data_IF_581148628006
#
_entry.id   IF_581148628006
#
_cell.length_a   1.000
_cell.length_b   1.000
_cell.length_c   1.000
_cell.angle_alpha   90.00
_cell.angle_beta   90.00
_cell.angle_gamma   90.00
#
_symmetry.space_group_name_H-M   'P 1'
#
loop_
_entity.id
_entity.type
_entity.pdbx_description
1 polymer ?
#
# COMPACT_ATOMS: atom_id res chain seq x y z
N UNK A 1 27.21 25.21 52.45
CA UNK A 1 25.75 24.96 51.92
C UNK A 1 25.98 23.43 51.49
N UNK A 2 25.16 22.59 51.40
CA UNK A 2 24.80 21.93 52.00
C UNK A 2 25.01 20.65 52.38
N UNK A 3 24.91 19.81 53.20
CA UNK A 3 24.43 18.38 53.37
C UNK A 3 24.13 17.51 52.43
N UNK A 4 24.76 16.62 52.29
CA UNK A 4 24.71 15.07 52.70
C UNK A 4 24.17 14.68 53.41
N UNK A 5 23.16 12.90 53.52
CA UNK A 5 23.70 11.99 53.12
C UNK A 5 22.54 10.96 52.64
N UNK A 6 22.73 9.78 51.96
CA UNK A 6 23.44 8.51 52.21
C UNK A 6 22.39 7.45 53.08
N UNK A 7 22.67 6.09 53.10
CA UNK A 7 22.04 4.94 53.44
C UNK A 7 20.50 4.39 53.42
N UNK A 8 20.50 3.06 52.91
CA UNK A 8 21.06 1.82 53.57
C UNK A 8 20.34 1.16 54.47
N UNK A 9 19.61 -0.30 54.01
CA UNK A 9 19.66 -1.51 54.24
C UNK A 9 18.67 -1.70 55.90
N UNK A 10 17.49 -2.90 55.49
CA UNK A 10 17.67 -4.15 56.92
C UNK A 10 17.29 -3.51 57.95
N UNK A 11 16.17 -4.79 58.45
CA UNK A 11 15.50 -6.10 58.39
C UNK A 11 14.73 -6.05 59.81
N UNK A 12 13.58 -7.21 60.02
CA UNK A 12 13.07 -8.06 61.29
C UNK A 12 11.59 -6.84 61.49
N UNK A 13 10.77 -7.32 62.25
CA UNK A 13 10.68 -8.57 62.63
C UNK A 13 9.06 -8.23 63.79
N UNK A 14 7.61 -8.39 63.99
CA UNK A 14 7.43 -9.91 64.35
C UNK A 14 6.60 -9.37 65.52
N UNK A 15 5.04 -9.86 65.18
CA UNK A 15 4.28 -10.49 66.59
C UNK A 15 3.26 -8.93 67.11
N UNK A 16 2.02 -9.16 67.64
CA UNK A 16 1.31 -9.99 68.38
C UNK A 16 -0.12 -9.27 68.99
N UNK A 17 -1.08 -10.27 68.53
CA UNK A 17 -2.60 -10.16 69.78
C UNK A 17 -3.63 -9.67 69.92
N UNK A 18 -4.66 -10.47 69.60
CA UNK A 18 -5.54 -10.03 70.19
C UNK A 18 -6.94 -8.79 70.10
N UNK A 19 -8.59 -8.14 69.96
CA UNK A 19 -9.17 -9.90 70.26
C UNK A 19 -11.14 -8.76 70.46
N UNK A 20 -12.26 -9.74 69.96
CA UNK A 20 -13.16 -8.99 70.43
C UNK A 20 -14.50 -8.83 69.57
N UNK A 21 -14.82 -9.52 68.92
CA UNK A 21 -16.85 -9.87 70.02
C UNK A 21 -17.81 -8.67 69.27
N UNK A 22 -18.52 -9.73 68.59
CA UNK A 22 -19.97 -9.20 68.51
C UNK A 22 -21.00 -8.17 67.86
N UNK A 23 -22.02 -7.83 67.18
CA UNK A 23 -23.25 -7.89 67.03
C UNK A 23 -24.14 -7.28 65.67
N UNK A 24 -24.59 -8.09 64.72
CA UNK A 24 -25.92 -8.05 64.60
C UNK A 24 -26.57 -6.75 63.99
N UNK A 25 -27.05 -6.49 62.96
CA UNK A 25 -28.64 -6.17 62.49
C UNK A 25 -28.35 -6.43 61.21
N UNK A 26 -29.59 -7.21 60.58
CA UNK A 26 -30.53 -7.39 60.18
C UNK A 26 -30.73 -6.89 58.12
N UNK A 27 -30.87 -7.82 57.86
CA UNK A 27 -31.96 -8.79 56.96
C UNK A 27 -32.84 -7.29 55.91
N UNK A 28 -31.99 -7.46 54.73
CA UNK A 28 -33.01 -7.10 53.58
C UNK A 28 -32.02 -7.41 52.15
N UNK A 29 -32.02 -8.48 51.90
CA UNK A 29 -32.97 -9.47 51.14
C UNK A 29 -32.74 -10.98 51.29
N UNK A 30 -33.44 -11.87 51.35
CA UNK A 30 -33.32 -12.93 51.09
C UNK A 30 -34.02 -13.28 49.72
N UNK A 31 -33.21 -12.95 49.04
CA UNK A 31 -33.93 -13.27 47.05
C UNK A 31 -32.34 -13.23 46.01
N UNK A 32 -31.03 -12.98 46.57
CA UNK A 32 -29.92 -13.29 46.01
C UNK A 32 -29.13 -14.57 46.48
N UNK A 33 -29.57 -15.55 47.01
CA UNK A 33 -29.05 -16.47 47.82
C UNK A 33 -29.05 -17.73 47.25
N UNK A 34 -29.22 -18.11 46.21
CA UNK A 34 -28.96 -19.41 45.22
C UNK A 34 -28.81 -19.13 43.84
N UNK A 35 -28.52 -17.86 43.20
CA UNK A 35 -28.08 -17.98 41.87
C UNK A 35 -26.39 -17.53 41.54
N UNK A 36 -25.68 -17.63 42.49
CA UNK A 36 -23.97 -17.22 42.61
C UNK A 36 -23.58 -18.17 43.38
N UNK A 37 -23.83 -18.91 43.66
CA UNK A 37 -22.95 -20.11 44.46
C UNK A 37 -22.16 -21.00 43.81
N UNK A 38 -21.88 -20.52 42.54
CA UNK A 38 -20.92 -21.24 41.83
C UNK A 38 -19.15 -20.00 41.46
N UNK A 39 -18.72 -19.48 42.96
CA UNK A 39 -17.64 -19.32 42.88
C UNK A 39 -17.04 -19.77 44.54
N UNK A 40 -16.07 -20.43 44.84
CA UNK A 40 -15.21 -20.42 45.87
C UNK A 40 -15.95 -21.73 46.86
N UNK A 41 -15.65 -22.68 47.10
CA UNK A 41 -14.51 -23.61 48.00
C UNK A 41 -14.07 -25.02 46.95
N UNK A 42 -13.07 -25.00 48.17
CA UNK A 42 -12.11 -26.11 47.34
C UNK A 42 -12.27 -27.68 47.49
N UNK A 43 -11.61 -28.10 46.19
CA UNK A 43 -11.42 -29.78 46.64
C UNK A 43 -9.63 -30.04 46.13
N UNK A 44 -8.65 -30.23 47.55
CA UNK A 44 -7.69 -30.52 47.34
C UNK A 44 -7.71 -31.85 46.12
N UNK A 45 -6.91 -31.22 45.36
CA UNK A 45 -5.76 -32.37 44.53
C UNK A 45 -4.78 -32.46 44.62
N UNK A 46 -4.02 -33.21 45.82
CA UNK A 46 -2.84 -34.11 45.82
C UNK A 46 -2.02 -34.10 44.77
N UNK A 47 -0.99 -33.44 44.10
CA UNK A 47 -0.10 -33.73 43.15
C UNK A 47 1.02 -33.44 43.63
N UNK A 48 1.93 -34.79 44.19
CA UNK A 48 2.91 -35.34 44.20
C UNK A 48 4.05 -35.29 43.41
N UNK A 49 4.48 -34.16 42.35
CA UNK A 49 5.71 -34.83 41.80
C UNK A 49 6.79 -33.47 42.30
N UNK A 50 7.95 -33.36 43.25
CA UNK A 50 9.33 -34.36 42.77
C UNK A 50 9.78 -33.21 42.13
N UNK A 51 10.61 -31.96 42.91
CA UNK A 51 11.61 -31.63 42.35
C UNK A 51 12.42 -32.75 41.23
N UNK A 52 12.62 -31.95 40.02
CA UNK A 52 13.48 -32.74 39.16
C UNK A 52 13.03 -32.39 37.51
N UNK A 53 12.99 -31.35 36.67
CA UNK A 53 14.07 -30.98 35.75
C UNK A 53 13.58 -29.44 35.44
N UNK A 54 14.17 -28.31 35.68
CA UNK A 54 14.03 -26.98 35.67
C UNK A 54 14.44 -26.85 34.55
N UNK A 55 15.39 -27.72 33.83
CA UNK A 55 16.34 -27.70 32.77
C UNK A 55 15.80 -28.22 31.83
N UNK A 56 15.18 -29.00 31.46
CA UNK A 56 14.40 -29.55 30.10
C UNK A 56 13.04 -29.05 29.73
N UNK A 57 12.30 -28.17 30.67
CA UNK A 57 11.55 -27.26 30.16
C UNK A 57 11.89 -26.29 29.43
N UNK A 58 12.76 -25.46 30.37
CA UNK A 58 13.60 -24.09 29.69
C UNK A 58 14.06 -24.44 28.29
N UNK A 59 14.28 -25.61 27.75
CA UNK A 59 14.44 -25.90 26.66
C UNK A 59 13.53 -26.01 25.66
N UNK A 60 12.80 -26.31 26.10
CA UNK A 60 11.20 -26.49 24.79
C UNK A 60 10.97 -25.25 25.11
N UNK A 61 10.76 -24.44 26.11
CA UNK A 61 9.70 -23.24 25.87
C UNK A 61 10.41 -22.54 24.56
N UNK A 62 12.03 -22.65 25.20
CA UNK A 62 13.51 -21.60 23.96
C UNK A 62 13.06 -22.32 22.61
N UNK A 63 13.15 -23.57 22.75
CA UNK A 63 12.95 -24.38 21.25
C UNK A 63 11.46 -23.88 20.47
N UNK A 64 10.42 -23.61 21.69
CA UNK A 64 9.09 -23.01 20.78
C UNK A 64 8.92 -21.64 20.48
N UNK A 65 9.85 -20.90 21.16
CA UNK A 65 9.89 -19.31 20.71
C UNK A 65 10.86 -19.12 19.53
N UNK A 66 11.87 -20.39 19.46
CA UNK A 66 13.06 -20.20 17.90
C UNK A 66 12.00 -20.95 16.73
N UNK A 67 10.73 -21.98 17.01
CA UNK A 67 10.95 -21.96 16.02
C UNK A 67 9.26 -21.41 15.81
N UNK A 68 8.77 -20.70 16.91
CA UNK A 68 7.51 -19.75 16.17
C UNK A 68 8.74 -18.45 15.51
N UNK A 69 9.85 -17.55 16.07
CA UNK A 69 10.17 -16.84 14.94
C UNK A 69 11.19 -17.23 13.24
N UNK A 70 11.39 -18.95 13.66
CA UNK A 70 11.72 -19.04 12.33
C UNK A 70 10.13 -18.94 11.28
N UNK A 71 9.33 -19.23 11.94
CA UNK A 71 7.92 -19.24 11.21
C UNK A 71 7.44 -17.80 10.92
N UNK A 72 7.97 -17.04 11.70
CA UNK A 72 7.72 -15.59 11.28
C UNK A 72 8.47 -15.15 10.35
N UNK A 73 9.66 -15.09 10.68
CA UNK A 73 10.75 -15.06 9.56
C UNK A 73 10.61 -15.61 8.11
N UNK A 74 9.98 -16.96 8.25
CA UNK A 74 9.79 -17.14 6.99
C UNK A 74 8.69 -16.97 6.23
N UNK A 75 7.35 -16.51 7.42
CA UNK A 75 6.15 -16.18 6.66
C UNK A 75 6.79 -14.60 6.06
N UNK A 76 7.22 -13.84 6.51
CA UNK A 76 7.59 -12.56 6.23
C UNK A 76 8.70 -12.69 4.98
N UNK A 77 9.62 -13.18 5.04
CA UNK A 77 10.58 -13.77 3.86
C UNK A 77 9.93 -14.44 2.74
N UNK A 78 8.71 -15.50 2.83
CA UNK A 78 7.80 -15.61 1.90
C UNK A 78 7.07 -14.54 0.96
N UNK A 79 6.74 -13.86 2.00
CA UNK A 79 6.00 -12.47 1.79
C UNK A 79 6.35 -11.73 0.88
N UNK A 80 7.95 -11.63 1.13
CA UNK A 80 8.61 -10.55 0.45
C UNK A 80 9.77 -11.16 -0.67
N UNK A 81 9.37 -12.68 -0.58
CA UNK A 81 9.90 -12.88 -1.77
C UNK A 81 9.10 -13.88 -2.87
N UNK A 82 7.50 -13.58 -2.43
CA UNK A 82 6.68 -13.72 -3.61
C UNK A 82 6.46 -12.76 -4.08
N UNK A 83 7.64 -11.57 -3.93
CA UNK A 83 7.49 -10.34 -5.32
C UNK A 83 8.46 -10.69 -6.55
N UNK A 84 9.64 -11.45 -6.48
CA UNK A 84 9.67 -12.25 -7.90
C UNK A 84 8.75 -13.17 -8.02
N UNK A 85 8.97 -13.21 -9.63
CA UNK A 85 7.52 -14.30 -10.19
C UNK A 85 6.29 -14.15 -9.88
N UNK A 86 5.19 -13.07 -9.88
CA UNK A 86 4.40 -14.22 -10.56
C UNK A 86 3.91 -12.97 -11.64
N UNK A 87 4.22 -13.79 -13.03
CA UNK A 87 3.53 -13.63 -14.23
C UNK A 87 2.50 -14.35 -14.20
N UNK A 88 1.71 -13.44 -15.08
CA UNK A 88 -0.08 -13.70 -15.67
C UNK A 88 -0.51 -14.75 -14.73
N UNK A 89 -1.51 -14.25 -13.91
CA UNK A 89 -2.94 -15.13 -14.00
C UNK A 89 -4.06 -14.34 -14.43
N UNK A 90 -4.41 -14.52 -15.59
CA UNK A 90 -5.41 -14.00 -16.85
C UNK A 90 -6.82 -14.65 -16.00
N UNK A 91 -7.45 -13.59 -14.96
CA UNK A 91 -8.54 -13.75 -14.92
C UNK A 91 -9.76 -13.48 -16.01
N UNK A 92 -10.17 -13.90 -17.02
CA UNK A 92 -10.85 -13.53 -18.04
C UNK A 92 -12.39 -13.41 -16.97
N UNK A 93 -12.65 -12.76 -16.45
CA UNK A 93 -14.19 -12.44 -15.76
C UNK A 93 -14.85 -11.90 -16.65
N UNK A 94 -15.78 -12.36 -17.75
CA UNK A 94 -16.41 -12.14 -18.99
C UNK A 94 -17.62 -11.43 -18.22
N UNK A 95 -17.92 -9.93 -17.79
CA UNK A 95 -18.98 -9.77 -17.49
C UNK A 95 -20.12 -9.43 -18.21
N UNK A 96 -21.10 -9.35 -18.60
CA UNK A 96 -22.01 -9.51 -19.89
C UNK A 96 -22.11 -7.57 -19.67
N UNK A 97 -21.96 -6.76 -20.89
CA UNK A 97 -22.64 -5.28 -21.50
C UNK A 97 -23.84 -6.04 -21.42
N UNK A 98 -24.93 -5.01 -20.73
CA UNK A 98 -26.05 -4.18 -20.36
C UNK A 98 -25.79 -3.19 -20.98
N UNK A 99 -26.05 -2.92 -22.69
CA UNK A 99 -26.65 -1.97 -23.30
C UNK A 99 -27.53 -1.17 -22.71
N UNK A 100 -27.67 0.00 -22.52
CA UNK A 100 -29.09 0.56 -21.89
C UNK A 100 -28.84 1.85 -22.65
N UNK A 101 -29.11 1.58 -24.62
CA UNK A 101 -30.41 2.84 -25.51
C UNK A 101 -30.55 4.03 -25.04
N UNK A 102 -29.27 4.90 -26.51
CA UNK A 102 -30.01 6.18 -26.18
C UNK A 102 -31.39 6.32 -26.31
N UNK A 103 -32.20 6.97 -25.51
CA UNK A 103 -33.42 7.49 -25.89
C UNK A 103 -33.42 9.15 -26.43
N UNK A 104 -33.12 9.36 -27.20
CA UNK A 104 -33.80 11.02 -27.36
C UNK A 104 -34.94 10.90 -27.77
N UNK A 105 -35.94 11.22 -26.95
CA UNK A 105 -36.65 12.55 -27.15
C UNK A 105 -37.89 13.20 -26.09
N UNK A 106 -37.36 14.74 -26.39
CA UNK A 106 -38.64 15.35 -25.78
C UNK A 106 -39.01 15.82 -24.63
N UNK A 107 -39.26 17.11 -24.08
CA UNK A 107 -39.93 17.57 -23.72
C UNK A 107 -40.00 17.05 -21.52
N UNK A 108 -40.05 18.59 -21.21
CA UNK A 108 -39.89 18.53 -19.44
C UNK A 108 -41.61 18.44 -19.19
N UNK A 109 -41.93 18.34 -18.75
CA UNK A 109 -42.27 19.31 -17.31
C UNK A 109 -41.89 19.14 -16.15
N UNK A 110 -41.66 19.90 -15.18
CA UNK A 110 -41.29 20.32 -14.19
C UNK A 110 -42.78 19.24 -13.00
N UNK A 111 -42.31 18.59 -11.74
CA UNK A 111 -42.92 18.14 -10.96
C UNK A 111 -42.11 17.97 -9.60
N UNK A 112 -42.24 19.13 -8.93
CA UNK A 112 -41.44 19.25 -7.96
C UNK A 112 -42.05 18.43 -6.71
N UNK A 113 -41.94 17.04 -5.68
CA UNK A 113 -42.27 16.78 -4.49
C UNK A 113 -41.15 17.02 -3.64
N UNK A 114 -41.14 17.99 -3.03
CA UNK A 114 -40.31 17.72 -1.93
C UNK A 114 -40.80 16.96 -0.84
N UNK A 115 -39.61 16.40 -0.09
CA UNK A 115 -39.56 15.54 0.95
C UNK A 115 -37.99 15.56 1.41
N UNK A 116 -37.66 15.58 3.05
CA UNK A 116 -36.78 15.42 3.37
C UNK A 116 -35.16 16.27 2.78
N UNK A 117 -35.01 16.85 4.00
CA UNK A 117 -33.11 17.61 3.66
C UNK A 117 -32.75 16.53 4.43
N UNK A 118 -31.94 16.01 2.88
CA UNK A 118 -30.23 15.65 3.53
C UNK A 118 -29.43 16.69 2.50
N UNK A 119 -28.63 17.53 3.32
CA UNK A 119 -27.50 18.22 2.57
C UNK A 119 -26.65 17.25 2.30
N UNK A 120 -26.93 16.51 0.74
CA UNK A 120 -26.38 16.03 0.45
C UNK A 120 -25.24 16.75 -0.42
N UNK A 121 -24.58 16.83 0.59
CA UNK A 121 -23.05 17.32 -0.37
C UNK A 121 -22.70 16.27 -1.35
N UNK A 122 -22.77 16.27 -2.48
CA UNK A 122 -21.89 15.88 -3.22
C UNK A 122 -20.24 16.16 -3.42
N UNK A 123 -19.76 15.29 -2.56
CA UNK A 123 -18.42 15.08 -2.65
C UNK A 123 -18.12 14.62 -4.28
N UNK A 124 -18.34 15.64 -5.27
CA UNK A 124 -18.00 15.07 -6.17
C UNK A 124 -16.52 14.95 -5.94
N UNK A 125 -15.97 13.70 -5.86
CA UNK A 125 -14.84 12.93 -6.10
C UNK A 125 -14.24 13.24 -7.76
N UNK A 126 -13.61 14.94 -7.51
CA UNK A 126 -12.65 14.70 -8.42
C UNK A 126 -12.24 13.52 -8.49
N UNK A 127 -11.96 12.11 -9.42
CA UNK A 127 -11.14 11.47 -9.44
C UNK A 127 -10.46 12.29 -11.31
N UNK A 128 -8.95 12.35 -10.54
CA UNK A 128 -8.38 13.69 -11.32
C UNK A 128 -8.35 12.52 -12.82
N UNK A 129 -9.26 12.47 -14.18
CA UNK A 129 -8.63 11.20 -15.22
C UNK A 129 -7.24 11.73 -15.52
N UNK A 130 -6.40 11.88 -14.95
CA UNK A 130 -4.84 12.38 -15.82
C UNK A 130 -3.64 11.25 -14.90
N UNK A 131 -5.09 9.48 -15.69
CA UNK A 131 -3.30 8.17 -16.01
C UNK A 131 -3.15 8.46 -17.42
N UNK A 132 -3.32 9.82 -18.04
CA UNK A 132 -2.45 9.57 -19.27
C UNK A 132 -1.88 10.86 -18.96
N UNK A 133 -0.49 10.69 -19.76
CA UNK A 133 0.35 11.70 -20.31
C UNK A 133 -0.40 12.68 -21.17
N UNK A 134 -0.18 14.00 -20.93
CA UNK A 134 -1.16 15.44 -21.40
C UNK A 134 -0.06 15.45 -22.86
N UNK A 135 -0.75 15.64 -23.59
CA UNK A 135 0.18 16.42 -25.44
C UNK A 135 1.35 16.68 -24.87
N UNK A 136 1.11 18.13 -24.06
CA UNK A 136 2.59 19.07 -23.63
C UNK A 136 3.39 18.34 -22.54
N UNK A 137 3.16 17.12 -21.97
CA UNK A 137 3.49 15.92 -21.11
C UNK A 137 4.69 15.73 -22.03
N UNK A 138 4.39 14.70 -22.70
CA UNK A 138 4.97 13.86 -23.19
C UNK A 138 6.51 14.60 -24.00
N UNK A 139 5.95 15.54 -24.74
CA UNK A 139 7.26 16.37 -25.64
C UNK A 139 8.32 16.20 -23.85
N UNK A 140 7.98 16.38 -22.92
CA UNK A 140 8.83 17.01 -21.55
C UNK A 140 9.81 15.53 -21.25
N UNK A 141 9.00 14.51 -21.52
CA UNK A 141 9.42 12.97 -21.36
C UNK A 141 10.89 13.14 -22.14
N UNK A 142 10.33 12.85 -23.12
CA UNK A 142 11.53 12.89 -24.80
C UNK A 142 12.81 13.71 -24.28
N UNK A 143 11.91 15.40 -23.84
CA UNK A 143 13.59 16.20 -23.21
C UNK A 143 14.15 15.87 -22.18
N UNK A 144 13.69 14.84 -20.93
CA UNK A 144 14.59 14.52 -20.26
C UNK A 144 15.15 13.21 -20.50
N UNK A 145 14.71 12.37 -21.61
CA UNK A 145 15.27 11.41 -21.42
C UNK A 145 16.61 11.11 -22.61
N UNK A 146 16.49 11.95 -23.71
CA UNK A 146 17.53 12.20 -25.09
C UNK A 146 17.81 13.95 -25.49
N UNK A 147 17.07 14.80 -24.39
CA UNK A 147 16.96 16.26 -24.98
C UNK A 147 16.61 16.01 -26.75
N UNK A 148 15.13 15.01 -26.93
CA UNK A 148 14.70 15.19 -28.41
C UNK A 148 15.80 14.51 -29.16
N UNK A 149 16.62 14.06 -29.11
CA UNK A 149 18.07 13.19 -30.04
C UNK A 149 17.65 11.86 -29.88
N UNK A 150 16.71 11.65 -31.31
CA UNK A 150 16.72 10.03 -31.20
C UNK A 150 18.13 9.36 -31.34
N UNK A 151 17.67 7.96 -31.05
CA UNK A 151 19.07 7.07 -30.70
C UNK A 151 18.40 5.74 -31.44
N UNK A 152 19.52 5.51 -32.46
CA UNK A 152 19.23 4.74 -33.47
C UNK A 152 18.75 3.33 -32.59
N UNK A 153 17.78 2.09 -33.33
CA UNK A 153 17.70 0.34 -33.03
C UNK A 153 18.61 0.02 -33.29
N UNK A 154 18.74 -1.22 -32.29
CA UNK A 154 20.65 -1.83 -32.23
C UNK A 154 21.28 -2.09 -31.00
N UNK A 155 19.91 -3.16 -30.16
CA UNK A 155 20.70 -3.95 -29.15
C UNK A 155 20.61 -3.10 -27.82
N UNK A 156 19.97 -1.75 -27.90
CA UNK A 156 20.21 -0.81 -27.04
C UNK A 156 19.10 0.04 -26.89
N UNK A 157 18.36 0.57 -26.16
CA UNK A 157 17.11 1.44 -25.68
C UNK A 157 17.25 2.29 -26.58
N UNK A 158 16.67 2.68 -27.39
CA UNK A 158 16.45 3.69 -28.62
C UNK A 158 15.28 4.40 -28.84
N UNK A 159 15.01 5.54 -29.84
CA UNK A 159 14.15 6.55 -29.91
C UNK A 159 14.56 7.81 -29.23
N UNK A 160 13.56 8.83 -29.47
CA UNK A 160 13.78 10.05 -28.67
C UNK A 160 12.88 9.57 -26.97
N UNK A 161 12.45 8.46 -26.80
CA UNK A 161 12.53 8.18 -25.81
C UNK A 161 13.21 7.10 -24.76
N UNK A 162 14.06 6.77 -25.73
CA UNK A 162 15.11 5.65 -25.08
C UNK A 162 14.32 4.74 -24.54
N UNK A 163 13.53 3.81 -24.94
CA UNK A 163 12.70 3.07 -24.84
C UNK A 163 13.25 1.95 -24.94
N UNK A 164 13.54 0.65 -24.06
CA UNK A 164 14.20 -0.29 -23.98
C UNK A 164 13.02 -1.42 -24.62
N UNK A 165 13.95 -2.99 -24.63
CA UNK A 165 13.42 -4.22 -25.08
C UNK A 165 11.89 -4.44 -23.94
N UNK A 166 12.41 -4.56 -22.99
CA UNK A 166 11.39 -4.98 -21.34
C UNK A 166 10.23 -3.75 -21.61
N UNK A 167 10.70 -2.44 -21.46
CA UNK A 167 9.73 -0.98 -21.24
C UNK A 167 8.66 -1.22 -22.37
N UNK A 168 8.70 -1.77 -23.67
CA UNK A 168 7.75 -2.17 -24.68
C UNK A 168 7.14 -3.16 -24.75
N UNK A 169 7.70 -4.57 -24.53
CA UNK A 169 7.08 -5.41 -23.68
C UNK A 169 5.39 -5.10 -22.94
N UNK A 170 6.26 -4.45 -21.55
CA UNK A 170 5.42 -3.95 -20.81
C UNK A 170 4.39 -3.22 -21.26
N UNK A 171 4.53 -2.04 -22.01
CA UNK A 171 3.53 -0.94 -22.81
C UNK A 171 2.66 -1.95 -23.22
N UNK A 172 2.54 -2.92 -24.09
CA UNK A 172 1.86 -3.40 -24.97
C UNK A 172 0.73 -3.87 -23.92
N UNK A 173 0.90 -4.27 -23.17
CA UNK A 173 0.04 -5.22 -22.38
C UNK A 173 -1.46 -4.74 -22.03
N UNK A 174 -1.39 -3.42 -22.21
CA UNK A 174 -2.45 -2.57 -21.85
C UNK A 174 -3.25 -1.56 -23.23
N UNK A 175 -2.53 -2.34 -24.42
CA UNK A 175 -3.23 -1.20 -25.97
C UNK A 175 -4.13 -2.76 -26.29
N UNK A 176 -4.60 -1.92 -27.19
CA UNK A 176 -5.50 -2.49 -27.83
C UNK A 176 -5.06 -3.72 -28.72
N UNK A 177 -5.40 -4.93 -28.82
CA UNK A 177 -4.97 -6.04 -29.96
C UNK A 177 -5.18 -5.94 -31.27
N UNK A 178 -6.11 -5.08 -31.67
CA UNK A 178 -6.02 -4.39 -33.06
C UNK A 178 -5.03 -3.35 -33.41
N UNK A 179 -4.07 -2.28 -32.63
CA UNK A 179 -3.51 -1.10 -32.00
C UNK A 179 -2.40 -1.42 -33.33
N UNK A 180 -2.02 -0.57 -33.84
CA UNK A 180 -0.72 -0.30 -34.75
C UNK A 180 0.62 -0.53 -33.48
N UNK A 181 0.19 -0.35 -31.77
CA UNK A 181 1.32 -0.37 -31.25
C UNK A 181 1.09 -2.21 -30.84
N UNK A 182 0.30 -3.22 -31.19
CA UNK A 182 0.45 -4.35 -30.99
C UNK A 182 1.15 -5.41 -31.89
N UNK A 183 0.83 -4.88 -33.33
CA UNK A 183 0.99 -5.49 -34.62
C UNK A 183 2.61 -4.59 -34.85
N UNK A 184 3.31 -4.04 -34.77
CA UNK A 184 4.86 -3.36 -34.81
C UNK A 184 5.50 -4.12 -33.97
N UNK A 185 6.68 -4.59 -34.62
CA UNK A 185 7.54 -4.92 -33.76
C UNK A 185 8.76 -3.63 -33.36
N UNK A 186 9.38 -4.01 -32.30
CA UNK A 186 10.41 -2.96 -31.49
C UNK A 186 11.17 -2.11 -31.94
N UNK A 187 11.84 -2.78 -33.14
CA UNK A 187 12.81 -1.61 -34.09
C UNK A 187 11.73 -0.68 -34.88
N UNK A 188 10.59 -1.11 -35.55
CA UNK A 188 10.20 -0.26 -36.24
C UNK A 188 8.76 0.53 -35.54
N UNK A 189 8.49 -0.17 -34.15
CA UNK A 189 7.48 1.16 -33.67
C UNK A 189 8.05 2.44 -33.07
N UNK A 190 9.74 1.98 -32.07
CA UNK A 190 9.83 2.74 -31.02
C UNK A 190 10.70 4.26 -31.89
N UNK A 191 11.50 3.47 -33.02
CA UNK A 191 11.85 4.74 -33.81
C UNK A 191 10.70 6.12 -34.34
N UNK A 192 9.61 5.29 -34.45
CA UNK A 192 8.23 6.35 -34.73
C UNK A 192 7.80 6.99 -33.40
N UNK A 193 7.72 8.54 -34.00
CA UNK A 193 7.65 9.05 -32.71
C UNK A 193 6.04 9.08 -32.15
N UNK A 194 5.01 8.65 -32.98
CA UNK A 194 3.75 8.30 -32.82
C UNK A 194 3.04 7.14 -32.12
N UNK A 195 4.32 5.91 -32.45
CA UNK A 195 4.40 4.85 -32.07
C UNK A 195 4.75 4.99 -30.70
N UNK A 196 5.74 5.29 -30.51
CA UNK A 196 6.59 5.75 -28.85
C UNK A 196 6.06 6.32 -28.10
N UNK A 197 5.10 7.42 -28.46
CA UNK A 197 3.84 7.78 -28.02
C UNK A 197 3.10 7.41 -27.18
N UNK A 198 2.58 6.19 -28.18
CA UNK A 198 1.38 5.34 -27.79
C UNK A 198 1.95 4.32 -26.75
N UNK A 199 3.35 3.71 -26.83
CA UNK A 199 4.00 3.25 -26.08
C UNK A 199 4.31 3.58 -24.70
N UNK A 200 4.54 4.95 -24.19
CA UNK A 200 4.77 5.74 -22.64
C UNK A 200 3.13 5.67 -22.38
N UNK A 201 2.00 5.79 -23.28
CA UNK A 201 0.84 6.06 -22.72
C UNK A 201 0.19 5.08 -21.77
N UNK A 202 0.67 4.00 -23.23
CA UNK A 202 0.07 2.66 -22.15
C UNK A 202 0.92 2.12 -21.14
N UNK A 203 2.08 2.45 -20.82
CA UNK A 203 3.43 1.82 -20.03
C UNK A 203 2.76 2.97 -18.56
N UNK A 204 2.29 4.53 -19.19
CA UNK A 204 2.23 5.12 -17.57
C UNK A 204 0.44 4.66 -17.33
N UNK A 205 -0.09 4.13 -18.11
CA UNK A 205 -1.25 3.66 -17.73
C UNK A 205 -1.20 2.33 -16.85
N UNK A 206 -0.49 1.39 -16.97
CA UNK A 206 -0.08 0.17 -16.91
C UNK A 206 0.04 0.97 -14.96
N UNK A 207 1.64 1.68 -14.96
CA UNK A 207 2.08 1.62 -13.75
C UNK A 207 1.85 2.83 -13.39
N UNK A 208 1.09 3.65 -13.40
CA UNK A 208 1.02 4.85 -12.99
C UNK A 208 0.77 4.94 -11.27
N UNK A 209 2.01 6.32 -10.55
CA UNK A 209 1.60 5.93 -9.40
C UNK A 209 2.55 7.52 -9.07
N UNK A 210 1.99 8.19 -7.89
CA UNK A 210 2.77 9.37 -7.02
C UNK A 210 4.10 9.31 -6.85
N UNK A 211 4.93 9.50 -7.48
CA UNK A 211 5.99 9.58 -7.40
C UNK A 211 7.02 10.12 -6.16
N UNK A 212 6.62 10.93 -6.43
CA UNK A 212 7.35 12.48 -5.81
C UNK A 212 6.68 12.86 -4.45
N UNK A 213 5.49 11.99 -4.14
CA UNK A 213 4.87 12.30 -3.13
C UNK A 213 3.92 13.53 -2.44
N UNK A 214 3.37 13.95 -3.73
CA UNK A 214 2.82 15.30 -3.99
C UNK A 214 1.23 14.99 -3.72
N UNK A 215 0.81 14.12 -3.62
CA UNK A 215 -0.60 13.65 -3.80
C UNK A 215 -1.29 13.52 -5.22
N UNK A 216 -1.06 13.87 -6.44
CA UNK A 216 -1.08 13.80 -7.62
C UNK A 216 0.05 12.73 -8.21
N UNK A 217 -1.10 12.60 -9.36
CA UNK A 217 -0.08 11.71 -10.31
C UNK A 217 -0.08 12.72 -11.77
N UNK A 218 0.90 13.60 -12.00
CA UNK A 218 1.27 14.72 -12.43
C UNK A 218 2.27 14.48 -13.88
N UNK A 219 2.34 15.49 -14.21
CA UNK A 219 3.35 14.97 -15.55
C UNK A 219 4.91 14.42 -14.81
N UNK A 220 5.36 15.42 -13.42
CA UNK A 220 6.44 14.90 -13.15
C UNK A 220 6.78 13.47 -12.69
N UNK A 221 5.45 12.80 -12.21
CA UNK A 221 5.06 11.46 -12.62
C UNK A 221 5.96 10.62 -13.38
N UNK A 222 5.06 10.91 -14.61
CA UNK A 222 5.02 10.75 -15.64
C UNK A 222 6.39 10.19 -16.04
N UNK A 223 7.07 11.17 -15.95
CA UNK A 223 8.69 11.73 -16.11
C UNK A 223 9.20 10.50 -15.14
N UNK A 224 9.17 10.66 -13.73
CA UNK A 224 10.02 9.93 -12.89
C UNK A 224 9.88 8.37 -13.24
N UNK A 225 8.24 7.78 -13.62
CA UNK A 225 8.18 6.36 -13.74
C UNK A 225 8.72 5.95 -15.13
N UNK A 226 8.80 6.95 -16.65
CA UNK A 226 9.42 6.58 -17.70
C UNK A 226 10.79 6.32 -17.07
N UNK A 227 11.79 7.01 -16.42
CA UNK A 227 13.31 7.06 -16.45
C UNK A 227 13.71 6.52 -15.37
N UNK A 228 12.77 6.43 -13.86
CA UNK A 228 13.24 5.22 -13.20
C UNK A 228 12.60 3.59 -13.42
N UNK A 229 11.44 3.48 -14.18
CA UNK A 229 10.99 2.45 -14.24
C UNK A 229 9.63 2.49 -12.73
N UNK A 230 9.08 1.24 -12.59
CA UNK A 230 7.92 1.50 -11.45
C UNK A 230 8.37 0.95 -10.09
N UNK A 231 9.10 0.43 -9.54
CA UNK A 231 10.21 0.01 -8.41
C UNK A 231 10.67 1.44 -8.47
N UNK A 232 11.39 2.52 -8.96
CA UNK A 232 12.27 3.37 -8.88
C UNK A 232 11.16 4.53 -8.86
N UNK A 233 10.21 4.74 -9.45
CA UNK A 233 8.89 5.55 -8.87
C UNK A 233 8.20 5.69 -7.63
N UNK A 234 8.36 4.35 -7.24
CA UNK A 234 7.48 3.84 -5.97
C UNK A 234 8.13 4.18 -4.52
N UNK A 235 9.72 4.07 -5.08
CA UNK A 235 10.51 4.45 -3.93
C UNK A 235 11.34 5.64 -3.95
N UNK A 236 10.01 6.18 -4.69
CA UNK A 236 11.13 8.28 -4.89
C UNK A 236 11.88 8.72 -5.34
N UNK A 237 12.50 7.44 -6.29
CA UNK A 237 14.28 7.60 -6.58
C UNK A 237 14.29 8.79 -7.06
N UNK A 238 15.01 9.95 -6.74
CA UNK A 238 15.70 10.90 -7.81
C UNK A 238 15.69 10.82 -9.05
N UNK A 239 15.72 12.07 -10.11
CA UNK A 239 15.87 12.00 -11.18
C UNK A 239 17.38 11.90 -11.67
N UNK A 240 18.47 11.54 -12.62
CA UNK A 240 19.55 12.10 -12.51
C UNK A 240 19.46 13.44 -12.70
N UNK A 241 20.57 14.08 -12.45
CA UNK A 241 20.72 15.64 -12.07
C UNK A 241 20.55 16.54 -13.85
N UNK A 242 20.77 15.58 -14.61
CA UNK A 242 20.59 15.88 -16.20
C UNK A 242 19.66 15.95 -17.15
N UNK A 243 18.81 14.54 -16.41
CA UNK A 243 17.05 14.47 -16.64
C UNK A 243 16.50 15.40 -16.31
N UNK A 244 16.76 15.84 -14.98
CA UNK A 244 15.64 16.99 -13.63
C UNK A 244 15.97 18.26 -14.61
N UNK A 245 17.38 18.45 -15.38
CA UNK A 245 17.54 19.75 -15.60
C UNK A 245 16.51 19.67 -16.62
N UNK A 246 16.70 18.93 -17.46
CA UNK A 246 15.90 18.76 -19.03
C UNK A 246 14.31 19.19 -18.67
N UNK A 247 13.90 17.96 -17.47
CA UNK A 247 12.50 17.80 -17.16
C UNK A 247 12.01 19.59 -16.81
N UNK A 248 12.64 19.86 -16.07
CA UNK A 248 12.24 21.37 -15.40
C UNK A 248 12.56 22.48 -16.35
N UNK A 249 13.49 22.43 -16.90
CA UNK A 249 13.39 23.36 -18.65
C UNK A 249 12.26 23.21 -19.36
N UNK A 250 11.73 21.93 -19.50
CA UNK A 250 10.87 22.25 -20.53
C UNK A 250 9.17 22.16 -19.96
N UNK A 251 8.81 21.78 -18.64
CA UNK A 251 8.07 22.40 -17.56
C UNK A 251 8.12 24.14 -17.89
N UNK A 252 8.63 25.05 -17.22
CA UNK A 252 8.90 26.44 -17.59
C UNK A 252 8.30 26.41 -19.15
N UNK A 253 9.08 25.99 -20.29
CA UNK A 253 8.58 26.61 -21.02
C UNK A 253 7.22 26.13 -21.92
N UNK A 254 6.46 24.78 -21.07
CA UNK A 254 5.45 24.50 -21.21
C UNK A 254 4.17 24.80 -20.55
N UNK A 255 4.87 25.83 -19.36
CA UNK A 255 3.78 26.17 -17.88
C UNK A 255 2.98 24.83 -17.31
N UNK A 256 3.56 23.87 -17.22
CA UNK A 256 3.24 22.62 -16.34
C UNK A 256 4.14 22.78 -15.09
N UNK A 257 2.71 22.24 -14.08
CA UNK A 257 3.09 22.73 -13.05
C UNK A 257 3.57 21.22 -12.29
#
# INVERSE_FOLDING_TARGET
MDRTSSSSVAELGEGDGAAGGAKATGTAHQEYAEALSLSSQPRKRRWNIRSCSWSTLDLLTVAAIVTALLLILGAIYMHLKQRPHLGRLHITRKEKEKELVAVDTESLPVSLDVAAGVAAQSITTFRPSVLEPSGDCLPCIAVAATDNHPAMCGGRPCGIYRISWLYWMDAQGTSDPDSALTQADYEECVPVASCAEGLVRSYVKRFGYDCDGDGLIGCRDHVMLHLNGPTGCRMGKPLAALAERRMNKCFTQKNIQ
#
